data_IF_112233492550
#
_entry.id   IF_112233492550
#
_cell.length_a   1.000
_cell.length_b   1.000
_cell.length_c   1.000
_cell.angle_alpha   90.00
_cell.angle_beta   90.00
_cell.angle_gamma   90.00
#
_symmetry.space_group_name_H-M   'P 1'
#
loop_
_entity.id
_entity.type
_entity.pdbx_description
1 polymer ?
#
# COMPACT_ATOMS: atom_id res chain seq x y z
N UNK A 1 -3.78 -3.28 -11.16
CA UNK A 1 -4.16 -3.74 -9.83
C UNK A 1 -3.86 -5.39 -9.51
N UNK A 2 -3.64 -6.14 -10.63
CA UNK A 2 -3.60 -7.59 -10.22
C UNK A 2 -2.07 -7.69 -9.67
N UNK A 3 -0.90 -6.99 -9.72
CA UNK A 3 0.14 -7.48 -8.72
C UNK A 3 0.12 -7.30 -7.57
N UNK A 4 -0.77 -6.40 -6.89
CA UNK A 4 -0.36 -6.43 -5.10
C UNK A 4 -1.55 -7.54 -5.10
N UNK A 5 -2.73 -7.74 -5.20
CA UNK A 5 -3.31 -9.37 -4.86
C UNK A 5 -2.40 -10.32 -5.16
N UNK A 6 -1.76 -10.67 -6.60
CA UNK A 6 -0.88 -11.75 -6.33
C UNK A 6 -0.11 -12.15 -5.87
N UNK A 7 0.70 -11.00 -5.21
CA UNK A 7 1.60 -10.67 -4.49
C UNK A 7 1.08 -11.69 -2.54
N UNK A 8 0.30 -10.99 -2.44
CA UNK A 8 -0.60 -11.14 -0.94
C UNK A 8 -1.02 -12.61 -1.25
N UNK A 9 -1.82 -13.36 -2.51
CA UNK A 9 -1.69 -15.05 -2.22
C UNK A 9 -0.47 -15.45 -2.24
N UNK A 10 0.78 -15.21 -3.10
CA UNK A 10 1.67 -15.46 -3.16
C UNK A 10 2.49 -15.79 -1.82
N UNK A 11 2.41 -14.50 -0.59
CA UNK A 11 2.88 -14.51 0.46
C UNK A 11 2.40 -15.67 1.35
N UNK A 12 0.58 -15.47 1.19
CA UNK A 12 0.07 -16.21 2.06
C UNK A 12 0.16 -17.70 1.87
N UNK A 13 0.49 -18.14 0.54
CA UNK A 13 0.53 -19.19 0.04
C UNK A 13 2.28 -19.85 0.84
N UNK A 14 2.84 -19.44 0.76
CA UNK A 14 4.68 -19.15 0.93
C UNK A 14 4.54 -19.31 2.99
N UNK A 15 3.81 -18.83 3.15
CA UNK A 15 3.71 -18.93 4.95
C UNK A 15 3.01 -20.37 5.55
N UNK A 16 1.55 -20.50 4.58
CA UNK A 16 1.22 -21.96 4.92
C UNK A 16 1.64 -22.98 4.56
N UNK A 17 2.94 -22.91 3.95
CA UNK A 17 3.72 -24.29 3.40
C UNK A 17 4.66 -24.05 4.47
N UNK A 18 5.35 -23.30 4.78
CA UNK A 18 6.53 -23.46 5.72
C UNK A 18 6.03 -23.14 7.08
N UNK A 19 4.38 -23.01 7.32
CA UNK A 19 3.36 -23.48 8.74
C UNK A 19 3.65 -25.05 9.08
N UNK A 20 3.19 -25.24 7.50
CA UNK A 20 2.93 -26.96 7.43
C UNK A 20 4.18 -27.81 7.64
N UNK A 21 5.21 -27.25 7.10
CA UNK A 21 6.60 -28.26 6.86
C UNK A 21 7.18 -27.61 8.81
N UNK A 22 6.82 -26.98 9.52
CA UNK A 22 7.60 -26.92 10.84
C UNK A 22 6.51 -27.59 11.86
N UNK A 23 4.92 -27.55 11.43
CA UNK A 23 4.44 -28.17 12.34
C UNK A 23 4.09 -29.83 12.33
N UNK A 24 4.06 -30.18 10.97
CA UNK A 24 4.37 -31.58 10.55
C UNK A 24 5.69 -32.28 10.70
N UNK A 25 6.99 -31.57 10.77
CA UNK A 25 8.08 -31.64 10.62
C UNK A 25 8.72 -32.00 12.30
N UNK A 26 7.81 -31.40 12.88
CA UNK A 26 8.27 -31.47 14.26
C UNK A 26 7.30 -32.56 14.51
N UNK A 27 5.83 -32.90 14.42
CA UNK A 27 5.05 -33.23 14.94
C UNK A 27 5.92 -35.08 14.26
N UNK A 28 6.30 -35.25 13.39
CA UNK A 28 6.99 -36.54 12.61
C UNK A 28 8.02 -36.82 13.32
N UNK A 29 9.07 -36.12 14.01
CA UNK A 29 10.10 -35.72 14.01
C UNK A 29 10.72 -36.15 13.06
N UNK A 30 10.73 -35.43 12.08
CA UNK A 30 11.12 -36.03 10.54
C UNK A 30 12.60 -34.62 10.20
N UNK A 31 13.42 -35.11 10.38
CA UNK A 31 14.68 -34.37 9.80
C UNK A 31 14.45 -33.56 8.42
N UNK A 32 14.13 -34.24 7.86
CA UNK A 32 13.99 -33.83 6.30
C UNK A 32 13.19 -32.83 5.94
N UNK A 33 12.15 -32.84 7.13
CA UNK A 33 10.90 -31.34 6.56
C UNK A 33 11.62 -30.20 7.33
N UNK A 34 12.11 -30.66 8.58
CA UNK A 34 12.48 -29.33 9.52
C UNK A 34 13.90 -28.97 8.86
N UNK A 35 14.67 -29.81 8.10
CA UNK A 35 15.78 -29.08 6.97
C UNK A 35 15.15 -28.10 6.20
N UNK A 36 14.60 -28.68 5.57
CA UNK A 36 13.25 -27.78 4.29
C UNK A 36 13.15 -26.44 5.08
N UNK A 37 12.47 -26.41 6.25
CA UNK A 37 12.20 -25.39 6.90
C UNK A 37 13.09 -24.57 7.18
N UNK A 38 14.01 -25.18 7.76
CA UNK A 38 15.15 -24.26 8.40
C UNK A 38 16.09 -23.20 7.23
N UNK A 39 16.25 -24.38 5.96
CA UNK A 39 16.70 -23.92 4.44
C UNK A 39 16.08 -22.73 4.08
N UNK A 40 14.49 -22.62 3.91
CA UNK A 40 13.53 -21.48 3.25
C UNK A 40 13.96 -20.29 4.45
N UNK A 41 13.42 -20.55 5.64
CA UNK A 41 13.79 -19.47 7.08
C UNK A 41 14.84 -18.49 6.38
N UNK A 42 15.90 -19.50 6.24
CA UNK A 42 17.40 -18.80 6.22
C UNK A 42 17.44 -18.30 4.64
N UNK A 43 16.31 -18.59 3.94
CA UNK A 43 16.80 -17.97 2.88
C UNK A 43 16.05 -16.54 2.90
N UNK A 44 15.00 -16.35 3.35
CA UNK A 44 13.70 -15.47 3.97
C UNK A 44 14.70 -14.38 4.95
N UNK A 45 15.90 -14.57 5.53
CA UNK A 45 16.38 -13.61 6.07
C UNK A 45 17.46 -13.37 5.23
N UNK A 46 17.94 -13.86 4.56
CA UNK A 46 19.05 -13.06 3.20
C UNK A 46 18.02 -12.17 2.41
N UNK A 47 17.32 -12.32 2.06
CA UNK A 47 16.06 -11.50 1.48
C UNK A 47 16.04 -10.41 2.23
N UNK A 48 15.29 -10.27 3.59
CA UNK A 48 15.17 -9.76 4.22
C UNK A 48 16.54 -8.21 4.70
N UNK A 49 17.12 -8.77 5.21
CA UNK A 49 18.47 -8.34 4.71
C UNK A 49 19.09 -7.60 3.53
N UNK A 50 19.39 -8.13 2.27
CA UNK A 50 19.42 -7.61 0.91
C UNK A 50 18.00 -6.91 0.81
N UNK A 51 16.80 -7.34 1.10
CA UNK A 51 15.75 -5.95 0.31
C UNK A 51 16.41 -4.72 1.36
N UNK A 52 16.64 -4.91 2.86
CA UNK A 52 16.63 -3.76 3.52
C UNK A 52 17.87 -2.90 3.62
N UNK A 53 19.15 -3.30 3.06
CA UNK A 53 20.13 -3.27 2.82
C UNK A 53 20.49 -2.07 1.49
N UNK A 54 19.60 -2.65 0.38
CA UNK A 54 19.02 -2.56 -0.77
C UNK A 54 18.12 -1.03 -0.70
N UNK A 55 16.90 -1.12 0.08
CA UNK A 55 16.15 -0.17 -0.11
C UNK A 55 16.68 0.75 0.81
N UNK A 56 17.72 0.79 1.15
CA UNK A 56 18.29 1.76 2.78
C UNK A 56 19.03 2.62 1.66
N UNK A 57 20.44 2.31 0.90
CA UNK A 57 21.11 2.68 0.06
C UNK A 57 20.28 3.53 -1.06
N UNK A 58 19.18 2.40 -1.83
CA UNK A 58 19.17 3.05 -2.62
C UNK A 58 17.65 4.01 -2.64
N UNK A 59 17.59 5.12 -1.87
CA UNK A 59 16.66 6.12 -1.50
C UNK A 59 15.87 6.78 -2.59
N UNK A 60 16.69 7.32 -3.45
CA UNK A 60 16.35 7.97 -4.87
C UNK A 60 15.32 6.72 -5.32
N UNK A 61 16.42 5.71 -5.95
CA UNK A 61 15.12 4.39 -6.71
C UNK A 61 14.09 4.09 -6.00
N UNK A 62 14.23 4.26 -4.76
CA UNK A 62 12.94 3.69 -4.12
C UNK A 62 11.62 5.08 -4.40
N UNK A 63 12.03 5.83 -4.16
CA UNK A 63 11.40 7.05 -4.44
C UNK A 63 10.69 7.20 -5.82
N UNK A 64 11.56 6.71 -6.88
CA UNK A 64 11.25 6.73 -8.02
C UNK A 64 10.08 5.89 -8.42
N UNK A 65 10.82 4.14 -8.19
CA UNK A 65 9.72 3.36 -8.00
C UNK A 65 8.20 4.09 -7.53
N UNK A 66 8.20 4.61 -6.41
CA UNK A 66 7.03 4.81 -5.32
C UNK A 66 6.26 5.69 -6.80
N UNK A 67 6.84 6.95 -7.14
CA UNK A 67 6.28 7.65 -8.18
C UNK A 67 5.86 7.38 -9.56
N UNK A 68 6.35 6.38 -9.74
CA UNK A 68 5.83 5.06 -11.01
C UNK A 68 4.72 4.36 -10.38
N UNK A 69 4.59 4.09 -9.08
CA UNK A 69 3.55 3.05 -8.70
C UNK A 69 2.49 3.91 -9.12
N UNK A 70 2.46 5.09 -7.98
CA UNK A 70 0.95 6.53 -8.15
C UNK A 70 1.26 6.88 -9.45
N UNK A 71 1.87 6.89 -10.25
CA UNK A 71 1.73 7.67 -11.82
C UNK A 71 0.46 6.21 -12.64
N UNK A 72 0.86 4.83 -12.17
CA UNK A 72 0.06 3.56 -12.56
C UNK A 72 -1.62 3.63 -11.45
N UNK A 73 -1.41 4.27 -10.64
CA UNK A 73 -2.88 4.24 -9.96
C UNK A 73 -3.74 5.43 -10.08
N UNK A 74 -2.81 6.54 -10.69
CA UNK A 74 -3.78 7.69 -11.27
C UNK A 74 -3.94 7.74 -12.77
N UNK A 75 -3.40 6.75 -13.90
CA UNK A 75 -3.82 6.00 -14.84
C UNK A 75 -5.25 5.04 -14.70
N UNK A 76 -5.03 4.07 -13.67
CA UNK A 76 -6.31 3.87 -13.27
C UNK A 76 -7.57 3.90 -12.76
N UNK A 77 -7.01 5.31 -12.02
CA UNK A 77 -8.15 6.51 -11.89
C UNK A 77 -8.97 7.30 -13.18
N UNK A 78 -7.70 7.58 -13.82
CA UNK A 78 -8.67 7.85 -15.03
C UNK A 78 -9.04 6.66 -16.44
N UNK A 79 -9.07 5.65 -16.20
CA UNK A 79 -9.46 4.59 -16.85
C UNK A 79 -11.11 4.65 -17.11
N UNK A 80 -12.04 4.64 -18.16
CA UNK A 80 -13.09 4.24 -18.58
C UNK A 80 -13.54 3.34 -18.27
N UNK A 81 -12.40 1.78 -18.39
CA UNK A 81 -12.75 0.51 -18.39
C UNK A 81 -13.96 0.11 -16.96
N UNK A 82 -14.66 -0.94 -17.12
CA UNK A 82 -15.13 -1.36 -16.40
C UNK A 82 -14.33 -2.33 -14.93
N UNK A 83 -13.25 -3.10 -15.56
CA UNK A 83 -12.50 -3.10 -14.70
C UNK A 83 -11.95 -2.06 -13.58
N UNK A 84 -11.91 -0.79 -13.65
CA UNK A 84 -11.41 0.06 -12.67
C UNK A 84 -12.36 0.00 -11.67
N UNK A 85 -13.47 0.31 -11.81
CA UNK A 85 -14.97 0.72 -11.44
C UNK A 85 -14.37 0.26 -9.89
N UNK A 86 -14.19 -0.93 -9.29
CA UNK A 86 -13.94 -1.20 -7.87
C UNK A 86 -13.39 -0.02 -6.85
N UNK A 87 -12.20 -0.48 -7.57
CA UNK A 87 -10.89 0.51 -7.03
C UNK A 87 -11.38 1.96 -7.31
N UNK A 88 -12.07 2.74 -8.01
CA UNK A 88 -12.22 3.98 -7.82
C UNK A 88 -13.20 4.31 -6.90
N UNK A 89 -14.25 3.23 -6.55
CA UNK A 89 -15.40 3.79 -5.70
C UNK A 89 -14.55 3.42 -4.10
N UNK A 90 -13.44 2.67 -4.18
CA UNK A 90 -12.87 2.15 -2.69
C UNK A 90 -12.27 3.65 -2.40
N UNK A 91 -11.54 4.05 -3.52
CA UNK A 91 -10.36 5.05 -3.69
C UNK A 91 -11.27 6.27 -3.54
N UNK A 92 -12.54 6.33 -3.68
CA UNK A 92 -13.69 8.11 -2.97
C UNK A 92 -13.70 7.48 -1.80
N UNK A 93 -14.05 6.41 -1.40
CA UNK A 93 -14.10 6.11 0.29
C UNK A 93 -12.83 6.18 1.31
N UNK A 94 -11.61 6.16 0.49
CA UNK A 94 -10.27 6.71 1.01
C UNK A 94 -9.68 8.23 1.37
N UNK A 95 -10.73 8.73 -0.02
CA UNK A 95 -10.28 10.18 -0.20
C UNK A 95 -11.08 10.55 0.89
N UNK A 96 -12.73 10.71 0.81
CA UNK A 96 -13.70 10.83 2.32
C UNK A 96 -13.20 10.41 3.68
N UNK A 97 -12.58 9.07 4.10
CA UNK A 97 -11.67 9.08 5.14
C UNK A 97 -10.54 9.48 6.14
N UNK A 98 -10.04 10.13 4.95
CA UNK A 98 -8.98 10.72 5.03
C UNK A 98 -8.90 12.30 4.40
N UNK A 99 -9.67 12.97 3.82
CA UNK A 99 -9.90 14.34 3.96
C UNK A 99 -8.80 14.90 3.11
N UNK A 100 -9.00 14.16 1.79
CA UNK A 100 -8.03 14.41 1.38
C UNK A 100 -8.47 14.22 -0.90
N UNK A 101 -8.09 14.64 -1.91
CA UNK A 101 -8.26 14.23 -2.88
C UNK A 101 -7.11 14.73 -4.00
N UNK A 102 -7.75 13.18 -5.05
CA UNK A 102 -6.85 12.91 -6.22
C UNK A 102 -6.06 12.38 -5.30
N UNK A 103 -4.89 11.30 -6.03
CA UNK A 103 -3.22 11.12 -5.70
C UNK A 103 -2.24 12.37 -5.53
N UNK A 104 -1.80 12.72 -6.96
CA UNK A 104 -1.09 14.22 -6.98
C UNK A 104 -1.39 15.02 -7.38
N UNK A 105 -1.91 15.21 -8.05
CA UNK A 105 -2.49 16.66 -8.67
C UNK A 105 -4.08 17.16 -8.94
N UNK A 106 -4.71 16.08 -7.55
CA UNK A 106 -5.84 16.59 -7.02
C UNK A 106 -7.45 16.40 -8.09
N UNK A 107 -7.75 16.87 -8.02
CA UNK A 107 -8.98 16.56 -9.16
C UNK A 107 -8.85 15.71 -10.63
N UNK A 108 -7.75 17.14 -10.95
CA UNK A 108 -7.02 16.25 -12.60
C UNK A 108 -6.46 15.02 -12.54
N UNK A 109 -6.20 13.97 -10.81
CA UNK A 109 -6.00 12.92 -11.23
C UNK A 109 -7.59 11.86 -11.69
N UNK A 110 -8.60 12.22 -11.43
CA UNK A 110 -9.85 11.66 -12.23
C UNK A 110 -10.10 11.75 -13.34
N UNK A 111 -9.37 12.55 -14.39
CA UNK A 111 -9.92 13.09 -15.69
C UNK A 111 -11.40 12.84 -15.90
N UNK A 112 -11.70 12.14 -16.89
CA UNK A 112 -12.81 11.92 -17.86
C UNK A 112 -14.03 11.63 -16.18
N UNK A 113 -13.39 10.94 -15.41
CA UNK A 113 -14.37 10.25 -14.39
C UNK A 113 -14.87 11.57 -12.94
N UNK A 114 -14.57 12.55 -12.99
CA UNK A 114 -14.54 13.34 -12.59
C UNK A 114 -16.01 13.76 -12.64
N UNK A 115 -16.91 13.62 -12.06
CA UNK A 115 -17.91 13.81 -12.06
C UNK A 115 -18.81 15.00 -10.68
N UNK A 116 -18.27 16.26 -10.53
CA UNK A 116 -19.01 16.82 -9.10
C UNK A 116 -20.17 16.47 -8.60
N UNK A 117 -21.40 15.93 -9.21
CA UNK A 117 -22.92 15.31 -8.68
C UNK A 117 -22.11 14.16 -8.09
N UNK A 118 -20.90 13.18 -8.25
CA UNK A 118 -20.71 11.99 -7.79
C UNK A 118 -20.04 11.61 -6.08
N UNK A 119 -20.21 13.11 -5.50
CA UNK A 119 -19.37 13.48 -4.70
C UNK A 119 -17.97 13.04 -3.96
N UNK A 120 -17.54 13.20 -5.08
CA UNK A 120 -15.82 12.76 -5.19
C UNK A 120 -14.97 13.89 -4.51
N UNK A 121 -14.10 13.68 -3.61
CA UNK A 121 -13.40 14.88 -2.88
C UNK A 121 -14.57 15.55 -2.25
N UNK A 122 -15.85 15.09 -2.16
CA UNK A 122 -16.42 16.75 -1.35
C UNK A 122 -16.04 16.66 0.22
N UNK A 123 -15.87 18.11 0.37
CA UNK A 123 -15.82 18.37 1.96
C UNK A 123 -17.06 18.85 2.27
N UNK A 124 -17.05 18.03 3.45
CA UNK A 124 -18.27 18.40 4.78
C UNK A 124 -18.57 20.06 5.34
N UNK A 125 -19.55 20.58 5.35
CA UNK A 125 -19.31 21.34 5.73
C UNK A 125 -19.53 21.91 7.69
N UNK A 126 -18.33 20.97 7.98
CA UNK A 126 -18.03 20.83 9.96
C UNK A 126 -16.73 21.25 9.75
N UNK A 127 -15.91 20.87 8.31
CA UNK A 127 -14.77 20.92 8.15
C UNK A 127 -14.23 22.38 7.45
N UNK A 128 -15.13 23.80 8.06
CA UNK A 128 -14.77 24.97 6.95
C UNK A 128 -13.67 25.82 7.89
N UNK A 129 -12.46 24.82 8.27
CA UNK A 129 -11.21 25.89 8.27
C UNK A 129 -10.85 25.89 6.73
N UNK A 130 -10.21 27.50 6.37
CA UNK A 130 -9.74 27.21 4.81
C UNK A 130 -8.63 26.55 4.47
N UNK A 131 -7.70 26.16 5.58
CA UNK A 131 -6.66 25.20 5.29
C UNK A 131 -7.05 24.01 5.17
N UNK A 132 -8.08 23.72 5.00
CA UNK A 132 -8.42 22.17 4.98
C UNK A 132 -9.40 21.87 3.68
N UNK A 133 -10.35 23.01 3.01
CA UNK A 133 -11.02 22.67 2.01
C UNK A 133 -11.23 24.09 1.07
N UNK A 134 -10.69 24.07 -0.32
CA UNK A 134 -11.04 24.99 -1.59
C UNK A 134 -12.21 24.91 -2.08
N UNK A 135 -13.01 26.33 -2.71
CA UNK A 135 -13.99 26.23 -3.44
C UNK A 135 -13.86 25.77 -4.75
N UNK A 136 -14.30 24.93 -5.39
CA UNK A 136 -14.26 24.25 -7.09
C UNK A 136 -15.29 24.22 -7.21
N UNK A 137 -15.16 25.29 -8.29
CA UNK A 137 -16.74 25.70 -9.37
C UNK A 137 -18.25 26.50 -7.74
N UNK A 138 -18.94 25.25 -7.36
CA UNK A 138 -19.72 25.30 -6.49
C UNK A 138 -19.96 24.90 -5.64
N UNK A 139 -18.47 24.08 -5.39
CA UNK A 139 -18.59 22.94 -4.16
C UNK A 139 -17.51 23.27 -3.54
N UNK A 140 -17.35 22.84 -2.28
CA UNK A 140 -16.18 22.39 -1.36
C UNK A 140 -15.50 21.19 -1.33
N UNK A 141 -14.03 21.16 -1.82
CA UNK A 141 -13.54 19.90 -2.13
C UNK A 141 -12.28 20.27 -1.11
N UNK A 142 -11.55 19.01 -0.58
CA UNK A 142 -10.25 18.79 -0.10
C UNK A 142 -9.48 19.57 -0.92
N UNK A 143 -8.26 20.61 0.09
CA UNK A 143 -7.17 21.04 -0.98
C UNK A 143 -5.99 19.97 -0.98
N UNK A 144 -5.83 19.12 -0.05
CA UNK A 144 -4.82 17.98 0.00
C UNK A 144 -4.71 17.02 -1.00
N UNK A 145 -3.81 16.72 -1.29
CA UNK A 145 -3.70 15.10 -2.57
C UNK A 145 -3.49 14.09 -1.55
N UNK A 146 -4.28 12.95 -1.54
CA UNK A 146 -3.92 11.87 -1.21
C UNK A 146 -2.36 11.52 -0.85
N UNK A 147 -1.94 11.23 -1.89
CA UNK A 147 -0.33 11.06 -1.77
C UNK A 147 0.44 11.43 -0.70
N UNK A 148 0.19 12.47 -0.37
CA UNK A 148 0.49 13.25 0.57
C UNK A 148 0.71 12.92 2.20
N UNK A 149 -0.91 12.47 1.95
CA UNK A 149 -1.53 12.13 3.15
C UNK A 149 -1.65 10.70 3.84
N UNK A 150 -0.73 9.65 2.09
CA UNK A 150 -0.48 8.43 2.49
C UNK A 150 0.89 8.57 2.49
N UNK A 151 2.11 9.41 1.94
CA UNK A 151 3.02 9.43 2.51
C UNK A 151 3.16 9.64 3.69
N UNK A 152 2.17 10.91 4.89
CA UNK A 152 3.05 10.90 6.39
C UNK A 152 2.38 9.74 6.78
N UNK A 153 1.21 8.94 6.31
CA UNK A 153 1.00 7.94 7.32
C UNK A 153 2.10 6.85 7.43
N UNK A 154 2.63 6.61 6.03
CA UNK A 154 3.70 5.83 6.09
C UNK A 154 4.75 6.09 6.84
N UNK A 155 5.39 8.15 6.81
CA UNK A 155 6.33 8.68 7.92
C UNK A 155 6.19 7.98 9.11
N UNK A 156 4.77 8.42 9.64
CA UNK A 156 4.38 8.09 10.91
C UNK A 156 4.27 6.70 11.37
N UNK A 157 4.23 5.87 10.55
CA UNK A 157 3.80 4.51 10.89
C UNK A 157 5.43 3.38 10.62
N UNK A 158 6.54 4.64 9.84
CA UNK A 158 7.92 3.59 9.90
C UNK A 158 8.46 3.36 11.12
N UNK A 159 8.09 3.97 12.19
CA UNK A 159 9.54 2.90 12.99
C UNK A 159 8.49 1.80 13.48
N UNK A 160 7.18 1.48 13.90
CA UNK A 160 6.41 0.32 13.75
C UNK A 160 6.80 -1.00 12.49
N UNK A 161 6.69 -0.43 11.40
CA UNK A 161 7.22 -1.39 10.54
C UNK A 161 8.50 -1.62 10.55
N UNK A 162 9.94 -0.85 11.05
CA UNK A 162 11.21 -1.32 10.85
C UNK A 162 10.62 -2.20 12.39
N UNK A 163 10.18 -1.91 13.49
CA UNK A 163 10.06 -2.59 14.88
C UNK A 163 9.23 -4.44 14.37
N UNK A 164 8.20 -4.27 13.19
CA UNK A 164 7.44 -5.80 12.93
C UNK A 164 8.73 -6.10 11.87
N UNK A 165 9.14 -5.53 10.80
CA UNK A 165 10.65 -6.38 10.29
C UNK A 165 11.56 -6.98 11.44
N UNK A 166 11.86 -6.13 12.53
CA UNK A 166 13.09 -6.60 13.40
C UNK A 166 12.74 -7.73 14.10
N UNK A 167 11.50 -7.27 14.99
CA UNK A 167 10.78 -8.93 15.47
C UNK A 167 10.53 -10.02 14.32
N UNK A 168 10.42 -10.11 13.38
CA UNK A 168 10.52 -10.86 11.96
C UNK A 168 11.47 -11.99 12.14
N UNK A 169 12.64 -10.57 11.62
CA UNK A 169 13.85 -11.16 11.70
C UNK A 169 14.61 -12.05 13.12
N UNK A 170 13.83 -11.36 14.04
CA UNK A 170 14.55 -12.31 15.48
C UNK A 170 13.91 -13.34 15.39
N UNK A 171 12.55 -13.54 14.85
CA UNK A 171 11.29 -14.94 15.25
C UNK A 171 11.88 -16.32 13.60
N UNK A 172 12.92 -15.41 13.43
CA UNK A 172 13.42 -16.35 12.36
C UNK A 172 14.70 -17.31 12.37
N UNK A 173 15.12 -16.56 13.45
CA UNK A 173 17.04 -17.05 13.72
C UNK A 173 16.04 -17.78 15.13
#
# INVERSE_FOLDING_TARGET
MLAGVNLLIAVGAIIMILGFLGCCGAAKESRCMLMLFFVALLLILILQIVGGVLGAVNKSKVESTFELALSTMVESLQSTTGEYKDFQEEFKQFERKNKCCGLVNGTKDWGQNFKPSSKICQCEAEDQSSDLCIKYQSEYIYKKPCGEVIMQQVKDSLVIIMGIAFGLAVVEV
#
